data_IF_772149916109
#
_entry.id   IF_772149916109
#
_cell.length_a   1.000
_cell.length_b   1.000
_cell.length_c   1.000
_cell.angle_alpha   90.00
_cell.angle_beta   90.00
_cell.angle_gamma   90.00
#
_symmetry.space_group_name_H-M   'P 1'
#
loop_
_entity.id
_entity.type
_entity.pdbx_description
1 polymer ?
#
# COMPACT_ATOMS: atom_id res chain seq x y z
N UNK A 1 24.69 -45.61 7.00
CA UNK A 1 24.08 -46.93 6.02
C UNK A 1 22.61 -47.61 6.03
N UNK A 2 23.12 -48.34 7.37
CA UNK A 2 21.59 -49.21 7.61
C UNK A 2 20.85 -48.80 8.54
N UNK A 3 21.02 -47.93 9.43
CA UNK A 3 19.69 -47.31 9.97
C UNK A 3 18.46 -46.20 9.23
N UNK A 4 18.83 -46.05 8.35
CA UNK A 4 17.86 -45.52 7.16
C UNK A 4 16.67 -46.88 6.42
N UNK A 5 17.43 -47.71 6.53
CA UNK A 5 16.87 -48.94 6.24
C UNK A 5 15.52 -49.00 6.92
N UNK A 6 16.13 -48.95 8.21
CA UNK A 6 14.91 -49.49 9.02
C UNK A 6 13.99 -48.41 9.61
N UNK A 7 14.28 -47.76 8.74
CA UNK A 7 13.51 -45.58 9.38
C UNK A 7 11.77 -46.03 8.98
N UNK A 8 11.41 -46.49 7.93
CA UNK A 8 9.94 -47.21 7.51
C UNK A 8 9.55 -47.96 7.91
N UNK A 9 10.54 -49.62 8.45
CA UNK A 9 9.68 -50.43 8.63
C UNK A 9 8.81 -50.81 9.27
N UNK A 10 7.82 -51.60 8.24
CA UNK A 10 5.96 -52.03 8.53
C UNK A 10 6.02 -53.39 9.02
N UNK A 11 6.73 -54.24 9.46
CA UNK A 11 6.40 -54.90 10.91
C UNK A 11 5.84 -54.72 11.55
N UNK A 12 4.68 -55.46 12.31
CA UNK A 12 3.65 -54.91 13.27
C UNK A 12 4.34 -54.70 14.65
N UNK A 13 4.91 -55.86 14.95
CA UNK A 13 5.82 -55.50 16.29
C UNK A 13 6.79 -55.35 16.16
N UNK A 14 8.14 -55.97 16.01
CA UNK A 14 9.40 -55.52 15.31
C UNK A 14 9.40 -54.06 15.02
N UNK A 15 8.88 -54.00 13.85
CA UNK A 15 8.63 -52.64 13.33
C UNK A 15 8.62 -51.28 14.71
N UNK A 16 8.18 -51.24 15.18
CA UNK A 16 7.91 -49.59 16.30
C UNK A 16 9.49 -50.00 16.79
N UNK A 17 10.15 -51.02 17.24
CA UNK A 17 11.16 -51.08 17.76
C UNK A 17 12.22 -51.23 17.01
N UNK A 18 12.37 -51.58 15.79
CA UNK A 18 13.57 -51.08 15.05
C UNK A 18 13.18 -50.08 14.60
N UNK A 19 12.39 -49.22 14.20
CA UNK A 19 12.14 -47.99 14.21
C UNK A 19 12.71 -47.16 14.94
N UNK A 20 12.46 -46.96 16.59
CA UNK A 20 12.93 -46.52 17.58
C UNK A 20 14.21 -46.33 17.49
N UNK A 21 14.92 -47.79 17.64
CA UNK A 21 16.23 -47.91 17.30
C UNK A 21 17.17 -47.24 16.29
N UNK A 22 16.14 -47.43 15.51
CA UNK A 22 17.04 -46.09 13.99
C UNK A 22 16.87 -44.84 14.10
N UNK A 23 15.91 -44.67 14.73
CA UNK A 23 15.97 -42.93 15.45
C UNK A 23 16.92 -42.50 16.55
N UNK A 24 17.48 -43.43 17.59
CA UNK A 24 18.09 -43.35 18.28
C UNK A 24 19.62 -43.69 17.96
N UNK A 25 19.65 -44.51 17.08
CA UNK A 25 20.97 -44.61 15.84
C UNK A 25 21.04 -43.01 15.25
N UNK A 26 20.43 -42.48 14.61
CA UNK A 26 20.83 -40.97 13.71
C UNK A 26 20.85 -40.05 14.57
N UNK A 27 20.25 -40.02 15.64
CA UNK A 27 20.23 -39.27 16.76
C UNK A 27 21.74 -39.33 17.49
N UNK A 28 22.47 -40.19 17.25
CA UNK A 28 24.01 -40.60 18.78
C UNK A 28 24.56 -40.11 17.37
N UNK A 29 24.42 -40.35 15.43
CA UNK A 29 25.59 -40.42 14.70
C UNK A 29 25.82 -38.82 15.16
N UNK A 30 24.94 -38.04 14.99
CA UNK A 30 25.80 -36.29 14.96
C UNK A 30 26.02 -35.80 13.72
N UNK A 31 25.28 -36.38 12.93
CA UNK A 31 26.02 -36.49 11.82
C UNK A 31 24.85 -35.75 10.54
N UNK A 32 25.34 -34.68 9.69
CA UNK A 32 24.39 -33.82 8.84
C UNK A 32 23.18 -34.83 7.91
N UNK A 33 24.07 -36.12 7.51
CA UNK A 33 22.69 -36.65 6.96
C UNK A 33 21.98 -37.28 7.66
N UNK A 34 22.52 -37.40 8.77
CA UNK A 34 21.08 -38.32 9.94
C UNK A 34 20.07 -37.13 10.21
N UNK A 35 20.59 -36.03 10.50
CA UNK A 35 19.32 -34.47 10.75
C UNK A 35 18.53 -34.63 9.11
N UNK A 36 19.28 -34.52 8.40
CA UNK A 36 18.21 -34.70 6.93
C UNK A 36 17.65 -35.93 6.97
N UNK A 37 18.00 -36.86 7.68
CA UNK A 37 16.54 -38.19 7.41
C UNK A 37 16.11 -37.85 8.13
N UNK A 38 15.80 -37.50 9.67
CA UNK A 38 15.27 -37.34 10.75
C UNK A 38 14.28 -36.64 10.26
N UNK A 39 14.58 -35.35 9.58
CA UNK A 39 13.87 -34.22 9.11
C UNK A 39 12.36 -34.50 8.39
N UNK A 40 13.32 -35.48 7.26
CA UNK A 40 12.60 -35.50 6.16
C UNK A 40 11.12 -36.86 6.81
N UNK A 41 12.44 -37.47 7.85
CA UNK A 41 11.04 -38.69 8.41
C UNK A 41 9.79 -37.96 8.87
N UNK A 42 9.73 -36.90 9.67
CA UNK A 42 8.73 -35.83 9.79
C UNK A 42 7.83 -35.67 8.74
N UNK A 43 8.76 -34.80 7.63
CA UNK A 43 7.64 -34.70 6.57
C UNK A 43 6.93 -35.57 5.86
N UNK A 44 7.59 -37.17 6.06
CA UNK A 44 7.30 -38.55 5.89
C UNK A 44 6.06 -38.68 6.71
N UNK A 45 5.38 -38.52 7.63
CA UNK A 45 4.61 -38.87 8.07
C UNK A 45 5.14 -40.09 8.98
N UNK A 46 6.02 -40.27 9.65
CA UNK A 46 6.77 -41.18 10.14
C UNK A 46 6.19 -41.61 11.60
N UNK A 47 5.99 -43.24 11.78
CA UNK A 47 4.68 -43.15 12.60
C UNK A 47 5.40 -42.74 14.16
N UNK A 48 6.72 -42.73 14.18
CA UNK A 48 7.03 -41.31 15.12
C UNK A 48 7.39 -40.04 15.05
N UNK A 49 7.16 -39.84 14.18
CA UNK A 49 7.34 -38.18 13.74
C UNK A 49 7.49 -37.06 14.94
N UNK A 50 6.71 -37.13 15.76
CA UNK A 50 5.93 -36.40 16.96
C UNK A 50 6.90 -36.73 17.84
N UNK A 51 7.76 -37.15 18.30
CA UNK A 51 8.66 -37.92 19.22
C UNK A 51 9.89 -36.95 18.61
N UNK A 52 10.42 -37.46 17.13
CA UNK A 52 11.11 -37.07 16.37
C UNK A 52 11.37 -35.55 16.47
N UNK A 53 10.04 -35.02 16.22
CA UNK A 53 9.69 -33.78 15.93
C UNK A 53 10.28 -32.71 17.19
N UNK A 54 9.77 -33.29 18.40
CA UNK A 54 10.26 -32.81 19.45
C UNK A 54 11.78 -32.63 20.02
N UNK A 55 12.07 -33.84 19.18
CA UNK A 55 13.69 -33.89 20.03
C UNK A 55 14.73 -32.93 18.63
N UNK A 56 14.27 -33.15 17.63
CA UNK A 56 14.91 -32.10 16.65
C UNK A 56 14.52 -30.78 17.06
N UNK A 57 13.02 -29.92 17.65
CA UNK A 57 13.38 -28.43 17.96
C UNK A 57 14.10 -28.56 19.37
N UNK A 58 14.15 -29.55 20.06
CA UNK A 58 15.25 -29.65 21.38
C UNK A 58 16.50 -29.61 21.01
N UNK A 59 17.18 -30.02 20.33
CA UNK A 59 18.49 -29.99 19.95
C UNK A 59 19.11 -28.76 20.20
N UNK A 60 20.28 -28.42 20.63
CA UNK A 60 21.13 -27.24 20.85
C UNK A 60 22.25 -27.09 20.22
N UNK A 61 22.44 -25.55 19.66
CA UNK A 61 23.65 -25.30 19.02
C UNK A 61 25.27 -25.64 19.69
N UNK A 62 25.24 -25.85 21.22
CA UNK A 62 26.24 -25.18 21.77
C UNK A 62 26.72 -27.55 22.19
N UNK A 63 25.81 -27.73 21.90
CA UNK A 63 26.55 -29.73 22.13
C UNK A 63 26.30 -29.79 20.93
N UNK A 64 25.06 -30.06 19.66
CA UNK A 64 24.72 -30.70 18.69
C UNK A 64 24.80 -29.86 17.36
N UNK A 65 26.05 -28.89 17.30
CA UNK A 65 26.34 -28.21 16.63
C UNK A 65 26.13 -28.47 15.23
N UNK A 66 26.53 -29.85 14.39
CA UNK A 66 26.22 -30.23 12.86
C UNK A 66 24.91 -30.56 12.98
N UNK A 67 24.29 -31.10 13.89
CA UNK A 67 22.96 -31.82 13.51
C UNK A 67 21.84 -30.46 13.64
N UNK A 68 22.13 -29.51 14.54
CA UNK A 68 21.61 -28.21 15.24
C UNK A 68 21.38 -27.57 13.48
N UNK A 69 22.37 -27.09 13.18
CA UNK A 69 22.57 -26.44 11.91
C UNK A 69 21.69 -27.05 10.95
N UNK A 70 22.25 -28.48 10.48
CA UNK A 70 21.76 -29.06 9.18
C UNK A 70 19.95 -29.24 9.78
N UNK A 71 19.57 -29.46 10.31
CA UNK A 71 17.71 -29.22 10.49
C UNK A 71 17.31 -27.89 9.94
N UNK A 72 17.88 -27.18 10.66
CA UNK A 72 17.41 -25.45 11.00
C UNK A 72 17.82 -25.43 8.86
N UNK A 73 18.46 -25.51 8.19
CA UNK A 73 19.30 -25.54 6.75
C UNK A 73 18.12 -26.06 6.18
N UNK A 74 17.70 -27.59 6.84
CA UNK A 74 16.89 -28.07 6.08
C UNK A 74 15.16 -27.34 6.32
N UNK A 75 14.94 -27.04 7.08
CA UNK A 75 13.63 -26.07 7.27
C UNK A 75 13.62 -24.98 6.65
N UNK A 76 14.78 -23.99 6.58
CA UNK A 76 14.75 -22.63 5.83
C UNK A 76 14.89 -23.10 4.40
N UNK A 77 15.55 -24.03 3.93
CA UNK A 77 15.29 -24.45 2.38
C UNK A 77 13.61 -24.97 1.99
N UNK A 78 13.11 -25.41 2.72
CA UNK A 78 11.58 -25.93 2.77
C UNK A 78 10.79 -25.06 3.16
N UNK A 79 11.34 -23.79 3.12
CA UNK A 79 10.28 -22.53 3.73
C UNK A 79 9.37 -22.56 5.10
N UNK A 80 10.35 -23.38 5.38
CA UNK A 80 9.83 -23.92 6.98
C UNK A 80 8.25 -24.26 7.27
N UNK A 81 7.98 -24.98 5.72
CA UNK A 81 6.36 -25.04 5.57
C UNK A 81 5.40 -26.45 7.03
N UNK A 82 6.68 -27.72 6.75
CA UNK A 82 6.41 -28.88 7.38
C UNK A 82 6.51 -27.96 8.85
N UNK A 83 7.63 -27.56 9.28
CA UNK A 83 7.59 -26.89 10.63
C UNK A 83 6.59 -25.81 11.40
N UNK A 84 6.15 -25.28 10.52
CA UNK A 84 4.70 -24.70 11.02
C UNK A 84 3.66 -25.23 11.32
N UNK A 85 3.43 -26.14 9.93
CA UNK A 85 2.27 -27.43 9.88
C UNK A 85 1.99 -27.92 11.38
N UNK A 86 3.32 -28.56 11.48
CA UNK A 86 3.24 -28.95 12.76
C UNK A 86 2.79 -28.41 14.37
N UNK A 87 3.81 -27.26 14.21
CA UNK A 87 3.23 -26.01 15.71
C UNK A 87 1.74 -25.49 15.47
N UNK A 88 1.31 -25.30 14.44
CA UNK A 88 -0.12 -24.80 14.66
C UNK A 88 -0.98 -25.98 14.94
N UNK A 89 -0.74 -27.45 14.59
CA UNK A 89 -1.42 -28.35 14.98
C UNK A 89 -1.08 -28.78 16.42
N UNK A 90 -0.56 -28.36 17.21
CA UNK A 90 0.02 -28.47 18.47
C UNK A 90 0.93 -27.43 19.77
N UNK A 91 -0.59 -26.92 20.57
CA UNK A 91 -0.03 -25.84 21.31
C UNK A 91 1.55 -26.43 22.43
N UNK A 92 1.96 -27.92 22.15
CA UNK A 92 2.78 -28.29 23.17
C UNK A 92 4.16 -28.09 22.27
N UNK A 93 4.35 -27.74 20.79
CA UNK A 93 4.93 -28.07 19.64
C UNK A 93 5.25 -26.34 19.39
N UNK A 94 3.90 -25.51 19.51
CA UNK A 94 4.58 -23.91 19.46
C UNK A 94 5.79 -23.26 20.46
N UNK A 95 5.56 -24.16 21.92
CA UNK A 95 6.08 -24.27 23.39
C UNK A 95 7.26 -24.02 23.09
N UNK A 96 7.52 -25.45 22.48
CA UNK A 96 8.72 -26.22 22.36
C UNK A 96 9.77 -24.88 21.08
N UNK A 97 8.96 -24.72 20.11
CA UNK A 97 9.51 -23.77 18.68
C UNK A 97 10.50 -22.90 19.34
N UNK A 98 9.31 -22.09 20.36
CA UNK A 98 9.56 -20.76 20.83
C UNK A 98 10.91 -20.91 21.14
N UNK A 99 11.08 -21.99 22.32
CA UNK A 99 12.17 -22.26 23.02
C UNK A 99 13.50 -22.47 22.18
N UNK A 100 13.27 -22.93 21.44
CA UNK A 100 14.17 -23.40 20.53
C UNK A 100 14.86 -22.29 19.58
N UNK A 101 13.89 -21.31 19.36
CA UNK A 101 14.23 -20.21 18.58
C UNK A 101 15.00 -19.07 19.75
N UNK A 102 14.24 -19.08 20.83
CA UNK A 102 15.22 -18.11 22.08
C UNK A 102 16.58 -18.79 22.43
N UNK A 103 17.13 -19.94 22.24
CA UNK A 103 18.05 -20.88 22.42
C UNK A 103 19.28 -20.87 20.97
N UNK A 104 18.63 -19.93 20.17
CA UNK A 104 19.33 -19.95 18.53
C UNK A 104 21.04 -18.69 19.06
N UNK A 105 22.35 -19.49 18.30
CA UNK A 105 23.07 -18.69 18.54
C UNK A 105 23.33 -17.70 18.48
N UNK A 106 23.93 -16.45 19.35
CA UNK A 106 24.40 -15.17 19.28
C UNK A 106 24.65 -14.49 17.60
N UNK A 107 25.24 -15.26 16.60
CA UNK A 107 25.75 -14.89 15.46
C UNK A 107 24.97 -15.16 14.44
N UNK A 108 25.46 -14.43 13.11
CA UNK A 108 25.05 -13.73 12.08
C UNK A 108 24.02 -14.79 11.16
N UNK A 109 24.21 -16.35 11.58
CA UNK A 109 23.73 -16.99 11.28
C UNK A 109 22.17 -17.72 11.89
N UNK A 110 22.42 -17.33 12.96
CA UNK A 110 21.23 -17.46 14.28
C UNK A 110 20.11 -16.59 13.89
N UNK A 111 20.66 -15.23 13.66
CA UNK A 111 20.18 -14.25 14.03
C UNK A 111 19.23 -14.20 12.30
N UNK A 112 20.00 -14.37 11.26
CA UNK A 112 19.30 -14.46 10.26
C UNK A 112 18.56 -16.17 9.59
N UNK A 113 18.32 -16.87 10.50
CA UNK A 113 17.03 -17.69 10.42
C UNK A 113 15.88 -17.11 11.50
N UNK A 114 16.36 -16.33 12.21
CA UNK A 114 14.88 -15.58 13.22
C UNK A 114 14.57 -14.57 12.18
N UNK A 115 15.29 -13.76 11.37
CA UNK A 115 14.36 -12.86 10.55
C UNK A 115 13.79 -13.56 9.57
N UNK A 116 14.60 -14.35 8.52
CA UNK A 116 14.13 -15.03 7.57
C UNK A 116 12.40 -15.58 8.31
N UNK A 117 12.38 -16.98 9.60
CA UNK A 117 11.39 -16.81 10.20
C UNK A 117 10.03 -15.93 9.91
N UNK A 118 10.78 -14.81 10.70
CA UNK A 118 9.92 -13.27 11.28
C UNK A 118 9.36 -12.88 9.95
N UNK A 119 10.24 -12.75 8.92
CA UNK A 119 9.55 -11.65 7.42
C UNK A 119 8.61 -13.10 6.75
N UNK A 120 8.60 -14.60 7.12
CA UNK A 120 7.76 -15.45 6.28
C UNK A 120 6.69 -15.36 7.53
N UNK A 121 6.35 -14.93 8.72
CA UNK A 121 5.26 -15.43 9.81
C UNK A 121 4.29 -14.49 9.91
N UNK A 122 5.45 -13.06 10.33
CA UNK A 122 4.68 -11.68 10.55
C UNK A 122 4.18 -11.80 11.85
N UNK A 123 4.66 -12.63 13.15
CA UNK A 123 4.16 -12.94 14.27
C UNK A 123 5.28 -12.11 15.07
N UNK A 124 4.27 -11.60 16.24
CA UNK A 124 4.43 -10.36 16.97
C UNK A 124 5.76 -11.37 17.95
N UNK A 125 5.49 -12.48 18.79
CA UNK A 125 6.30 -12.80 19.96
C UNK A 125 7.63 -13.06 19.26
N UNK A 126 7.78 -13.71 17.78
CA UNK A 126 8.99 -13.43 17.14
C UNK A 126 9.96 -12.03 17.09
N UNK A 127 8.96 -11.29 16.29
CA UNK A 127 9.54 -9.58 16.70
C UNK A 127 10.24 -9.24 18.32
N UNK A 128 9.38 -9.43 18.97
CA UNK A 128 9.99 -8.86 20.45
C UNK A 128 10.93 -10.02 21.04
N UNK A 129 10.82 -11.16 20.84
CA UNK A 129 12.52 -11.97 21.23
C UNK A 129 13.69 -11.61 20.32
N UNK A 130 13.44 -11.01 18.85
CA UNK A 130 14.40 -10.24 18.05
C UNK A 130 14.72 -8.98 18.81
N UNK A 131 13.80 -8.07 18.85
CA UNK A 131 14.23 -7.00 19.91
C UNK A 131 14.45 -6.65 21.26
N UNK A 132 13.83 -8.12 22.09
CA UNK A 132 14.78 -8.10 23.44
C UNK A 132 16.20 -8.89 23.90
N UNK A 133 16.54 -9.26 22.61
CA UNK A 133 17.97 -10.01 22.50
C UNK A 133 18.86 -8.94 21.90
N UNK A 134 18.50 -8.07 21.46
CA UNK A 134 19.54 -6.83 20.68
C UNK A 134 19.64 -7.92 19.37
N UNK A 135 19.23 -8.12 18.79
CA UNK A 135 19.73 -9.05 17.22
C UNK A 135 19.74 -8.31 16.29
N UNK A 136 20.94 -8.12 15.57
CA UNK A 136 20.98 -7.40 14.24
C UNK A 136 20.18 -8.29 13.24
N UNK A 137 19.78 -7.32 12.26
CA UNK A 137 19.42 -8.27 10.85
C UNK A 137 20.86 -9.08 9.78
N UNK A 138 20.62 -9.59 9.10
CA UNK A 138 21.64 -10.12 8.06
C UNK A 138 21.66 -9.42 7.01
N UNK A 139 20.63 -8.32 6.68
CA UNK A 139 20.74 -6.92 5.91
C UNK A 139 20.12 -5.72 6.26
N UNK A 140 20.85 -4.83 5.71
CA UNK A 140 19.92 -3.84 5.64
C UNK A 140 18.62 -2.59 5.49
N UNK A 141 18.45 -4.05 4.09
CA UNK A 141 16.73 -4.31 3.79
C UNK A 141 15.53 -4.65 4.72
N UNK A 142 16.53 -5.79 5.56
CA UNK A 142 15.85 -6.39 6.00
C UNK A 142 15.39 -6.22 7.68
N UNK A 143 16.66 -5.19 7.97
CA UNK A 143 16.71 -4.97 9.09
C UNK A 143 15.79 -3.17 9.12
N UNK A 144 15.58 -2.57 8.14
CA UNK A 144 14.51 -1.16 7.57
C UNK A 144 13.28 -1.70 7.55
N UNK A 145 12.83 -3.29 7.11
CA UNK A 145 11.76 -3.96 7.16
C UNK A 145 11.18 -4.03 7.85
N UNK A 146 12.19 -5.01 9.36
CA UNK A 146 11.62 -4.87 10.53
C UNK A 146 11.51 -4.11 11.43
N UNK A 147 12.37 -2.82 11.26
CA UNK A 147 12.21 -1.65 11.80
C UNK A 147 10.71 -0.32 11.56
N UNK A 148 10.61 -0.86 10.33
CA UNK A 148 9.41 -0.11 9.50
C UNK A 148 7.90 -0.36 9.88
N UNK A 149 7.91 -2.03 9.90
CA UNK A 149 6.80 -2.83 10.20
C UNK A 149 6.60 -2.56 11.61
N UNK A 150 7.45 -2.46 12.42
CA UNK A 150 7.35 -2.90 14.39
C UNK A 150 6.80 -1.16 14.65
N UNK A 151 7.17 -0.29 13.72
CA UNK A 151 6.33 1.11 14.24
C UNK A 151 7.73 2.32 14.46
N UNK A 152 9.33 1.46 14.46
CA UNK A 152 9.89 1.93 14.64
C UNK A 152 11.27 2.74 13.73
N UNK A 153 10.44 3.51 13.03
CA UNK A 153 11.03 4.17 11.87
C UNK A 153 13.01 4.72 11.56
N UNK A 154 13.34 4.70 13.28
CA UNK A 154 14.99 5.24 13.46
C UNK A 154 15.52 3.94 12.97
N UNK A 155 15.08 3.03 12.78
CA UNK A 155 16.49 1.68 12.08
C UNK A 155 16.31 2.30 10.63
N UNK A 156 15.77 2.35 9.91
CA UNK A 156 15.93 2.96 8.18
C UNK A 156 16.26 4.22 8.74
N UNK A 157 15.94 5.65 9.52
CA UNK A 157 16.54 6.78 9.54
C UNK A 157 18.11 6.50 9.77
N UNK A 158 18.52 5.59 10.12
CA UNK A 158 19.92 5.69 10.62
C UNK A 158 20.62 5.02 9.65
N UNK A 159 20.69 4.57 7.79
CA UNK A 159 21.03 4.27 7.27
C UNK A 159 21.07 5.53 5.66
N UNK A 160 22.05 5.70 5.56
CA UNK A 160 22.08 6.72 4.07
C UNK A 160 21.66 5.87 3.10
N UNK A 161 20.61 6.05 2.97
CA UNK A 161 20.32 5.81 1.31
C UNK A 161 19.50 7.18 0.70
N UNK A 162 20.28 7.81 -0.36
CA UNK A 162 20.19 8.44 -0.92
C UNK A 162 19.70 8.15 -2.50
N UNK A 163 19.64 7.12 -2.94
CA UNK A 163 19.00 6.49 -3.72
C UNK A 163 17.16 5.72 -3.36
N UNK A 164 16.66 5.53 -1.83
CA UNK A 164 16.14 5.31 -1.43
C UNK A 164 15.91 3.56 -2.06
N UNK A 165 16.95 3.01 -1.75
CA UNK A 165 17.01 1.32 -2.52
C UNK A 165 17.11 0.14 -1.59
N UNK A 166 17.66 0.62 0.15
CA UNK A 166 17.13 0.22 1.05
C UNK A 166 15.80 -0.21 1.64
N UNK A 167 14.84 1.46 1.09
CA UNK A 167 13.92 1.44 1.46
C UNK A 167 12.98 0.49 0.62
N UNK A 168 13.54 0.65 -1.02
CA UNK A 168 12.71 -0.01 -1.97
C UNK A 168 12.95 -1.54 -2.13
N UNK A 169 14.02 -2.06 -1.69
CA UNK A 169 14.10 -3.66 -1.30
C UNK A 169 13.06 -4.06 0.18
N UNK A 170 13.02 -3.26 1.06
CA UNK A 170 12.46 -3.51 1.79
C UNK A 170 10.59 -3.78 1.70
N UNK A 171 10.57 -2.82 1.12
CA UNK A 171 8.69 -2.88 0.53
C UNK A 171 8.61 -4.02 -0.40
N UNK A 172 9.68 -4.58 -1.29
CA UNK A 172 9.13 -5.63 -1.95
C UNK A 172 9.12 -7.19 -2.03
N UNK A 173 10.41 -6.83 -0.71
CA UNK A 173 10.28 -8.21 0.48
C UNK A 173 8.79 -8.11 1.05
N UNK A 174 8.26 -7.01 1.69
CA UNK A 174 7.28 -6.67 2.25
C UNK A 174 5.90 -7.69 2.05
N UNK A 175 5.18 -8.18 2.65
CA UNK A 175 3.51 -8.78 2.44
C UNK A 175 2.78 -7.97 2.48
N UNK A 176 1.52 -7.95 2.02
CA UNK A 176 0.73 -7.14 2.15
C UNK A 176 0.00 -6.61 3.21
N UNK A 177 -0.25 -7.20 4.42
CA UNK A 177 0.16 -6.72 6.01
C UNK A 177 0.79 -6.28 6.61
N UNK A 178 2.66 -6.52 6.15
CA UNK A 178 3.41 -6.05 6.56
C UNK A 178 4.07 -3.89 5.80
N UNK A 179 3.10 -4.43 4.49
CA UNK A 179 2.92 -2.97 3.75
C UNK A 179 1.87 -2.04 4.38
N UNK A 180 0.75 -2.96 4.77
CA UNK A 180 -0.27 -1.60 5.41
C UNK A 180 0.42 -1.08 6.95
N UNK A 181 1.06 -2.24 7.45
CA UNK A 181 2.10 -1.40 8.51
C UNK A 181 3.20 -0.30 8.55
N UNK A 182 3.96 -0.84 7.56
CA UNK A 182 4.96 0.37 7.06
C UNK A 182 4.17 1.44 6.59
N UNK A 183 3.06 1.72 6.15
CA UNK A 183 2.40 2.77 5.48
C UNK A 183 1.83 3.42 6.74
N UNK A 184 1.00 2.66 7.65
CA UNK A 184 1.16 3.60 9.07
C UNK A 184 2.24 4.27 9.63
N UNK A 185 3.38 3.24 10.45
CA UNK A 185 4.15 4.03 10.54
C UNK A 185 5.30 5.17 9.47
N UNK A 186 4.87 4.94 8.10
CA UNK A 186 5.58 6.24 7.32
C UNK A 186 4.79 7.49 7.77
N UNK A 187 3.06 7.83 7.90
CA UNK A 187 2.24 8.31 8.02
C UNK A 187 2.44 8.89 9.60
N UNK A 188 2.53 8.28 10.31
CA UNK A 188 2.89 8.45 12.11
C UNK A 188 4.12 8.85 12.53
N UNK A 189 5.10 8.85 11.46
CA UNK A 189 6.62 9.15 11.88
C UNK A 189 6.83 10.82 11.55
N UNK A 190 5.91 11.45 10.85
CA UNK A 190 5.93 12.80 10.20
C UNK A 190 7.42 13.42 10.06
N UNK A 191 8.21 12.33 9.89
CA UNK A 191 9.68 12.23 8.95
C UNK A 191 9.71 12.72 7.50
N UNK A 192 10.06 13.97 6.78
CA UNK A 192 9.89 13.80 5.48
C UNK A 192 10.74 13.26 4.67
N UNK A 193 12.08 12.45 5.08
CA UNK A 193 12.91 11.63 4.20
C UNK A 193 12.12 10.22 4.04
N UNK A 194 11.13 9.65 5.00
CA UNK A 194 10.81 8.45 5.27
C UNK A 194 9.45 8.39 4.38
N UNK A 195 8.95 9.82 4.10
CA UNK A 195 7.97 10.43 3.00
C UNK A 195 8.64 9.77 1.83
N UNK A 196 9.66 10.64 1.30
CA UNK A 196 10.14 10.35 0.04
C UNK A 196 10.64 8.86 -0.39
N UNK A 197 10.88 8.33 0.55
CA UNK A 197 11.71 6.89 0.59
C UNK A 197 10.44 6.02 0.48
N UNK A 198 9.28 6.14 0.68
CA UNK A 198 7.74 5.83 0.23
C UNK A 198 7.36 5.99 -0.60
N UNK A 199 7.24 7.25 -1.12
CA UNK A 199 6.93 7.47 -2.41
C UNK A 199 7.44 6.91 -3.30
N UNK A 200 8.77 7.17 -3.65
CA UNK A 200 9.78 6.57 -4.87
C UNK A 200 9.43 5.29 -4.92
N UNK A 201 9.40 4.00 -3.77
CA UNK A 201 8.90 2.84 -3.94
C UNK A 201 7.56 2.55 -3.93
N UNK A 202 6.67 3.65 -3.84
CA UNK A 202 5.13 2.88 -4.00
C UNK A 202 4.61 3.64 -5.33
N UNK A 203 5.29 4.31 -6.16
CA UNK A 203 4.67 5.39 -7.10
C UNK A 203 3.67 4.53 -8.16
N UNK A 204 3.36 3.27 -8.38
CA UNK A 204 2.11 2.85 -8.89
C UNK A 204 1.60 1.91 -8.42
N UNK A 205 1.49 1.79 -7.23
CA UNK A 205 0.93 0.94 -6.16
C UNK A 205 -0.10 1.51 -5.46
N UNK A 206 -0.09 2.93 -4.51
CA UNK A 206 -0.63 3.77 -3.51
C UNK A 206 -1.45 4.71 -4.12
N UNK A 207 -2.88 4.86 -2.95
CA UNK A 207 -3.43 5.78 -3.76
C UNK A 207 -2.74 7.22 -3.43
N UNK A 208 -2.72 7.99 -3.96
CA UNK A 208 -1.77 9.36 -3.86
C UNK A 208 -2.29 10.29 -2.71
N UNK A 209 -3.47 10.00 -2.25
CA UNK A 209 -4.33 10.72 -1.24
C UNK A 209 -3.31 10.15 0.08
N UNK A 210 -2.69 9.68 0.59
CA UNK A 210 -2.35 9.20 1.83
C UNK A 210 -0.97 9.69 1.81
N UNK A 211 -0.08 10.11 0.38
CA UNK A 211 1.36 10.53 1.14
C UNK A 211 0.76 12.19 0.86
N UNK A 212 -0.20 12.94 0.40
CA UNK A 212 -0.49 14.21 0.53
C UNK A 212 -0.93 14.24 2.01
N UNK A 213 -1.76 13.51 2.24
CA UNK A 213 -2.31 13.83 4.20
C UNK A 213 -0.77 13.42 5.14
N UNK A 214 -0.19 12.59 4.70
CA UNK A 214 1.38 12.55 5.37
C UNK A 214 1.99 14.07 5.54
N UNK A 215 2.32 14.70 4.08
CA UNK A 215 2.73 15.51 3.64
C UNK A 215 2.27 16.96 4.54
N UNK A 216 0.98 16.92 4.37
CA UNK A 216 0.47 18.01 5.34
C UNK A 216 0.80 17.66 6.83
N UNK A 217 0.75 16.60 7.38
CA UNK A 217 0.72 16.44 8.58
C UNK A 217 2.21 16.66 9.00
N UNK A 218 3.25 16.64 8.15
CA UNK A 218 4.88 16.38 8.48
C UNK A 218 4.85 18.06 8.14
N UNK A 219 4.24 18.90 7.32
CA UNK A 219 4.71 20.44 7.30
C UNK A 219 5.69 20.57 6.16
N UNK A 220 6.06 19.33 5.27
CA UNK A 220 6.42 19.51 3.83
C UNK A 220 5.91 19.92 2.72
N UNK A 221 5.56 21.47 2.89
CA UNK A 221 4.89 22.37 1.54
C UNK A 221 5.87 22.36 0.16
N UNK A 222 7.21 21.54 0.46
CA UNK A 222 7.59 22.12 -0.46
C UNK A 222 7.46 20.54 -1.39
N UNK A 223 7.51 19.39 -0.35
CA UNK A 223 7.25 18.15 -1.44
C UNK A 223 5.78 18.39 -1.55
N UNK A 224 4.76 18.59 -0.70
CA UNK A 224 3.48 18.76 -1.45
C UNK A 224 3.20 19.40 -2.49
N UNK A 225 4.02 20.55 -2.93
CA UNK A 225 3.87 21.35 -3.94
C UNK A 225 4.18 20.31 -5.32
N UNK A 226 5.65 19.43 -4.84
CA UNK A 226 5.93 19.17 -6.16
C UNK A 226 5.10 17.88 -6.19
N UNK A 227 3.87 17.53 -5.33
CA UNK A 227 3.18 16.14 -5.82
C UNK A 227 2.01 17.03 -6.41
N UNK A 228 1.83 18.51 -6.93
CA UNK A 228 1.05 18.95 -7.78
C UNK A 228 1.09 18.17 -9.39
N UNK A 229 2.47 17.82 -9.48
CA UNK A 229 3.09 17.22 -10.79
C UNK A 229 2.27 15.87 -10.40
N UNK A 230 1.22 15.36 -11.76
CA UNK A 230 0.58 14.68 -12.22
C UNK A 230 -0.61 14.34 -11.58
N UNK A 231 -1.29 14.89 -10.42
CA UNK A 231 -2.42 15.18 -10.31
C UNK A 231 -3.46 15.61 -10.32
N UNK A 232 -4.51 14.70 -10.96
CA UNK A 232 -5.52 15.62 -11.33
C UNK A 232 -6.09 17.18 -10.72
N UNK A 233 -6.71 18.02 -10.82
CA UNK A 233 -6.92 19.27 -11.08
C UNK A 233 -8.04 19.69 -9.67
N UNK A 234 -8.56 18.69 -9.29
CA UNK A 234 -9.67 18.72 -8.34
C UNK A 234 -8.69 18.15 -7.46
N UNK A 235 -7.94 17.17 -7.11
CA UNK A 235 -7.04 16.74 -6.27
C UNK A 235 -6.03 18.51 -5.72
N UNK A 236 -5.64 18.62 -6.68
CA UNK A 236 -4.61 19.98 -6.50
C UNK A 236 -5.52 21.07 -5.77
N UNK A 237 -7.25 21.42 -6.19
CA UNK A 237 -7.75 22.23 -5.48
C UNK A 237 -8.19 21.77 -4.06
N UNK A 238 -7.93 20.61 -3.27
CA UNK A 238 -7.95 20.00 -2.16
C UNK A 238 -6.46 20.71 -1.73
N UNK A 239 -5.53 20.70 -2.05
CA UNK A 239 -4.42 20.66 -1.24
C UNK A 239 -4.19 22.47 -1.49
N UNK A 240 -4.68 22.91 -2.47
CA UNK A 240 -4.55 24.57 -2.34
C UNK A 240 -6.17 25.20 -1.36
N UNK A 241 -6.96 24.27 -1.16
CA UNK A 241 -8.16 24.49 0.24
C UNK A 241 -7.22 24.15 1.76
N UNK A 242 -6.28 23.43 1.51
CA UNK A 242 -5.49 23.09 2.81
C UNK A 242 -4.11 24.42 2.97
N UNK A 243 -4.01 25.13 2.18
CA UNK A 243 -2.92 26.17 1.76
C UNK A 243 -3.66 27.47 2.24
N UNK A 244 -5.39 27.45 2.01
CA UNK A 244 -5.66 28.86 2.36
C UNK A 244 -6.18 28.59 3.69
N UNK A 245 -6.92 27.59 4.58
CA UNK A 245 -7.00 27.21 5.36
C UNK A 245 -5.68 27.56 6.79
N UNK A 246 -4.40 26.89 5.47
CA UNK A 246 -3.36 27.00 7.00
C UNK A 246 -2.35 27.92 6.63
N UNK A 247 -1.73 28.90 7.33
CA UNK A 247 -0.90 29.97 7.04
C UNK A 247 0.31 29.33 6.41
N UNK A 248 0.61 28.47 6.09
CA UNK A 248 1.93 27.72 5.90
C UNK A 248 2.18 27.71 4.49
N UNK A 249 3.25 27.82 4.16
CA UNK A 249 3.75 28.38 2.53
C UNK A 249 5.28 27.04 2.20
N UNK A 250 5.23 26.59 0.96
CA UNK A 250 7.20 26.25 0.81
C UNK A 250 8.01 27.05 1.24
N UNK A 251 9.06 27.08 0.88
CA UNK A 251 10.17 27.54 1.34
C UNK A 251 11.19 27.87 0.56
N UNK A 252 10.47 27.38 -0.66
CA UNK A 252 11.10 27.79 -1.70
C UNK A 252 10.80 29.20 -2.59
N UNK A 253 10.75 30.05 -2.82
CA UNK A 253 10.46 31.83 -2.98
C UNK A 253 10.00 31.32 -4.14
N UNK A 254 9.96 30.70 -5.12
CA UNK A 254 9.24 30.82 -6.37
C UNK A 254 8.27 29.83 -5.99
N UNK A 255 8.10 28.19 -5.34
CA UNK A 255 7.08 28.05 -5.34
C UNK A 255 6.18 28.35 -4.07
N UNK A 256 6.72 29.25 -3.06
CA UNK A 256 5.69 30.35 -2.05
C UNK A 256 5.04 31.16 -3.19
N UNK A 257 5.24 31.60 -3.86
CA UNK A 257 4.81 32.87 -4.88
C UNK A 257 3.69 32.49 -5.41
N UNK A 258 3.65 31.22 -5.94
CA UNK A 258 2.69 30.38 -7.37
C UNK A 258 1.69 30.00 -5.48
N UNK A 259 2.39 29.60 -5.05
CA UNK A 259 0.82 29.06 -3.83
C UNK A 259 0.29 30.21 -3.10
N UNK A 260 1.04 31.33 -3.12
CA UNK A 260 0.29 32.66 -2.62
C UNK A 260 -1.30 33.50 -3.68
N UNK A 261 -0.34 33.44 -5.08
CA UNK A 261 -1.19 33.66 -5.84
C UNK A 261 -2.59 32.41 -6.38
N UNK A 262 -2.29 31.24 -6.39
CA UNK A 262 -3.38 30.01 -6.49
C UNK A 262 -4.05 30.48 -5.10
N UNK A 263 -3.89 30.56 -4.10
CA UNK A 263 -4.55 30.48 -2.69
C UNK A 263 -5.24 31.79 -2.82
N UNK A 264 -4.89 33.50 -3.53
CA UNK A 264 -5.68 34.03 -3.92
C UNK A 264 -6.86 34.03 -4.37
N UNK A 265 -6.56 33.65 -5.96
CA UNK A 265 -7.55 32.72 -7.13
C UNK A 265 -8.57 31.99 -6.70
N UNK A 266 -7.80 30.99 -6.00
CA UNK A 266 -8.88 30.30 -5.00
C UNK A 266 -9.98 30.49 -4.14
N UNK A 267 -9.74 31.47 -3.52
CA UNK A 267 -10.85 32.55 -2.45
C UNK A 267 -11.33 33.28 -3.50
N UNK A 268 -11.18 34.05 -4.35
CA UNK A 268 -12.25 34.36 -5.67
C UNK A 268 -13.40 33.34 -6.06
N UNK A 269 -12.48 32.56 -6.88
CA UNK A 269 -13.53 31.35 -7.19
C UNK A 269 -14.29 30.71 -6.21
N UNK A 270 -14.13 30.43 -4.76
CA UNK A 270 -15.22 30.43 -3.33
C UNK A 270 -16.03 31.34 -3.63
N UNK A 271 -15.84 32.95 -3.48
CA UNK A 271 -17.05 33.47 -3.42
C UNK A 271 -17.55 34.01 -4.82
N UNK A 272 -17.03 33.45 -5.70
CA UNK A 272 -18.02 33.51 -7.10
C UNK A 272 -19.13 32.28 -7.27
N UNK A 273 -18.66 31.11 -6.44
CA UNK A 273 -19.47 29.86 -6.51
C UNK A 273 -20.90 30.22 -5.95
N UNK A 274 -22.04 29.88 -6.93
CA UNK A 274 -23.28 29.93 -6.67
C UNK A 274 -23.17 29.33 -4.74
N UNK A 275 -23.81 30.59 -3.69
CA UNK A 275 -24.17 29.88 -2.17
C UNK A 275 -24.60 28.71 -2.38
N UNK A 276 -24.25 27.50 -2.28
CA UNK A 276 -24.48 26.09 -1.98
C UNK A 276 -24.96 26.93 -1.03
N UNK A 277 -26.26 25.95 -0.79
CA UNK A 277 -27.39 26.01 0.30
C UNK A 277 -26.74 25.51 1.47
N UNK A 278 -26.26 25.97 2.57
CA UNK A 278 -25.24 25.93 3.19
C UNK A 278 -25.57 25.65 4.65
N UNK A 279 -26.91 25.17 4.78
CA UNK A 279 -28.01 24.45 5.55
C UNK A 279 -28.57 22.75 5.21
N UNK A 280 -27.60 21.88 4.94
CA UNK A 280 -28.01 20.67 5.37
C UNK A 280 -28.96 21.03 6.64
N UNK A 281 -30.13 20.30 6.07
CA UNK A 281 -31.31 20.08 6.86
C UNK A 281 -30.69 20.05 8.34
N UNK A 282 -31.45 20.60 9.37
CA UNK A 282 -30.95 19.39 10.90
C UNK A 282 -31.55 18.04 11.08
N UNK A 283 -30.54 17.78 11.39
CA UNK A 283 -30.51 15.64 10.91
C UNK A 283 -30.60 15.06 9.76
N UNK A 284 -29.72 15.41 9.19
CA UNK A 284 -29.53 15.21 7.78
C UNK A 284 -28.08 14.73 7.86
N UNK A 285 -27.41 13.36 7.78
CA UNK A 285 -26.28 13.00 7.58
C UNK A 285 -26.10 12.44 6.08
N UNK A 286 -24.76 12.59 5.66
CA UNK A 286 -24.02 11.81 4.67
C UNK A 286 -24.05 10.61 4.33
N UNK A 287 -24.62 9.66 3.46
CA UNK A 287 -24.94 8.62 3.34
C UNK A 287 -23.73 7.72 3.37
N UNK A 288 -22.74 7.96 2.32
CA UNK A 288 -21.39 6.89 3.17
C UNK A 288 -21.06 7.22 4.31
N UNK A 289 -21.03 8.22 4.72
CA UNK A 289 -20.26 8.24 6.17
C UNK A 289 -20.80 7.74 7.32
N UNK A 290 -22.76 7.85 7.01
CA UNK A 290 -23.54 6.76 7.86
C UNK A 290 -23.16 5.54 7.46
N UNK A 291 -23.36 5.04 6.38
CA UNK A 291 -22.58 3.40 5.96
C UNK A 291 -21.42 3.28 6.72
N UNK A 292 -20.68 3.72 6.34
CA UNK A 292 -19.10 3.65 6.93
C UNK A 292 -18.84 3.38 8.78
N UNK A 293 -19.73 4.26 8.89
CA UNK A 293 -19.82 4.04 10.61
C UNK A 293 -20.78 3.06 11.07
N UNK A 294 -21.40 2.18 10.02
CA UNK A 294 -22.28 1.73 10.82
C UNK A 294 -21.80 0.00 10.32
N UNK A 295 -20.94 0.15 9.48
CA UNK A 295 -20.23 -1.37 8.75
C UNK A 295 -18.83 -1.50 9.24
N UNK A 296 -18.75 -1.32 10.34
CA UNK A 296 -17.23 -1.32 10.79
C UNK A 296 -16.82 -2.88 10.60
N UNK A 297 -17.59 -3.81 10.48
CA UNK A 297 -16.93 -5.35 10.67
C UNK A 297 -17.72 -6.18 9.70
N UNK A 298 -16.93 -7.29 9.66
CA UNK A 298 -17.21 -7.94 8.18
C UNK A 298 -18.73 -8.91 8.03
N UNK A 299 -18.90 -9.09 9.60
CA UNK A 299 -20.25 -9.94 10.16
C UNK A 299 -21.40 -8.80 9.88
N UNK A 300 -21.14 -7.68 9.98
CA UNK A 300 -22.37 -6.95 9.91
C UNK A 300 -23.12 -6.38 8.38
N UNK A 301 -21.68 -6.21 7.84
CA UNK A 301 -22.14 -6.27 6.14
C UNK A 301 -22.28 -7.64 5.45
N UNK A 302 -22.05 -9.00 6.03
CA UNK A 302 -22.61 -10.63 5.31
C UNK A 302 -23.92 -9.99 5.90
N UNK A 303 -24.99 -10.08 6.99
CA UNK A 303 -25.83 -9.76 7.68
C UNK A 303 -27.06 -8.72 6.46
N UNK A 304 -26.36 -7.69 6.73
CA UNK A 304 -27.27 -6.42 5.90
C UNK A 304 -27.08 -6.86 4.26
N UNK A 305 -26.67 -7.57 3.67
CA UNK A 305 -26.95 -8.14 2.22
C UNK A 305 -27.78 -8.82 2.06
N UNK A 306 -28.62 -9.57 3.05
CA UNK A 306 -29.72 -10.49 2.67
C UNK A 306 -30.44 -9.34 3.07
N UNK A 307 -30.40 -8.33 4.07
CA UNK A 307 -31.96 -7.53 4.24
C UNK A 307 -33.10 -7.24 3.17
N UNK A 308 -34.19 -7.17 3.84
CA UNK A 308 -35.66 -6.40 2.85
C UNK A 308 -35.41 -5.12 2.20
N UNK A 309 -34.59 -4.31 3.14
CA UNK A 309 -34.06 -2.84 2.90
C UNK A 309 -33.03 -2.64 1.94
N UNK A 310 -33.78 -2.39 1.06
CA UNK A 310 -32.54 -1.61 0.02
C UNK A 310 -31.35 -1.05 0.38
N UNK A 311 -31.57 0.16 1.36
CA UNK A 311 -30.69 1.23 1.71
C UNK A 311 -29.75 0.25 2.77
N UNK A 312 -29.95 -0.76 3.51
CA UNK A 312 -28.95 -0.74 4.03
C UNK A 312 -28.17 -2.44 3.29
N UNK A 313 -28.94 -2.63 2.25
CA UNK A 313 -27.95 -3.91 0.89
C UNK A 313 -26.86 -3.16 0.84
N UNK A 314 -27.47 -1.79 0.17
CA UNK A 314 -26.47 -0.92 -0.75
C UNK A 314 -25.55 -0.06 0.56
N UNK A 315 -25.79 0.46 1.40
CA UNK A 315 -24.45 0.35 2.05
C UNK A 315 -23.36 -1.12 3.04
N UNK A 316 -24.11 -2.14 3.00
CA UNK A 316 -23.40 -3.46 3.03
C UNK A 316 -22.35 -3.74 1.59
N UNK A 317 -23.53 -3.11 0.47
CA UNK A 317 -22.76 -3.70 -1.05
C UNK A 317 -21.19 -2.23 -1.00
N UNK A 318 -21.77 -1.24 -0.25
CA UNK A 318 -20.35 -0.33 -0.41
C UNK A 318 -19.29 -0.44 0.83
N UNK A 319 -19.63 -1.27 1.66
CA UNK A 319 -18.47 -1.31 2.25
C UNK A 319 -17.91 -2.81 2.36
N UNK A 320 -18.40 -3.80 1.76
CA UNK A 320 -18.44 -4.87 1.22
C UNK A 320 -17.31 -4.77 0.19
N UNK A 321 -17.53 -3.97 -0.87
CA UNK A 321 -16.59 -4.23 -2.24
C UNK A 321 -15.59 -3.18 -1.57
N UNK A 322 -15.36 -2.67 -1.43
CA UNK A 322 -14.62 -1.57 -0.49
C UNK A 322 -13.31 -2.94 0.30
N UNK A 323 -14.09 -3.83 0.99
CA UNK A 323 -13.23 -4.79 1.79
C UNK A 323 -12.80 -5.66 0.76
N UNK A 324 -13.20 -6.49 -0.52
CA UNK A 324 -13.19 -7.54 -1.23
C UNK A 324 -13.90 -8.65 -0.74
N UNK A 325 -14.96 -8.07 0.06
CA UNK A 325 -16.15 -9.55 0.19
C UNK A 325 -17.07 -9.93 -0.19
N UNK A 326 -17.49 -8.98 -1.75
CA UNK A 326 -18.25 -9.36 -2.70
C UNK A 326 -17.63 -9.43 -4.23
N UNK A 327 -17.55 -10.84 -4.77
CA UNK A 327 -16.91 -10.90 -6.03
C UNK A 327 -17.71 -10.00 -7.24
N UNK A 328 -16.91 -9.20 -7.68
CA UNK A 328 -17.18 -8.46 -8.85
C UNK A 328 -18.26 -8.45 -9.95
N UNK A 329 -18.43 -10.25 -9.95
CA UNK A 329 -18.95 -10.60 -11.03
C UNK A 329 -20.49 -10.10 -10.71
N UNK A 330 -20.82 -10.41 -9.51
CA UNK A 330 -22.01 -10.35 -8.27
C UNK A 330 -22.36 -8.60 -8.35
N UNK A 331 -21.24 -6.95 -8.17
CA UNK A 331 -21.16 -6.19 -8.10
C UNK A 331 -21.95 -5.54 -10.04
N UNK A 332 -21.18 -6.41 -11.01
CA UNK A 332 -21.78 -6.26 -11.94
C UNK A 332 -23.12 -6.43 -12.67
N UNK A 333 -23.78 -7.62 -11.97
CA UNK A 333 -25.41 -8.30 -11.99
C UNK A 333 -26.18 -7.16 -11.02
N UNK A 334 -25.96 -6.74 -9.77
CA UNK A 334 -25.82 -5.75 -9.47
C UNK A 334 -26.33 -4.46 -10.24
N UNK A 335 -25.33 -3.65 -10.43
CA UNK A 335 -25.38 -2.43 -11.49
C UNK A 335 -26.26 -2.60 -12.84
N UNK A 336 -26.90 -3.67 -13.57
CA UNK A 336 -27.87 -3.79 -14.10
C UNK A 336 -29.41 -4.35 -13.50
N UNK A 337 -29.41 -5.50 -12.34
CA UNK A 337 -30.92 -5.51 -11.86
C UNK A 337 -31.02 -5.36 -10.69
N UNK A 338 -30.26 -4.47 -10.06
CA UNK A 338 -30.69 -4.03 -8.42
C UNK A 338 -31.49 -2.61 -8.29
N UNK A 339 -31.86 -2.72 -6.85
CA UNK A 339 -32.59 -1.57 -7.03
C UNK A 339 -31.59 0.01 -7.02
N UNK A 340 -32.37 1.22 -7.13
CA UNK A 340 -31.40 2.16 -7.38
C UNK A 340 -30.34 2.65 -6.19
N UNK A 341 -30.52 2.50 -4.57
CA UNK A 341 -29.45 3.13 -3.97
C UNK A 341 -28.34 1.91 -4.14
N UNK A 342 -28.57 0.50 -4.32
CA UNK A 342 -27.77 -0.48 -4.48
C UNK A 342 -27.11 -0.22 -6.13
N UNK A 343 -27.35 0.15 -6.89
CA UNK A 343 -27.33 1.13 -7.84
C UNK A 343 -26.06 1.97 -7.96
N UNK A 344 -26.52 2.60 -7.10
CA UNK A 344 -26.01 4.05 -6.43
C UNK A 344 -24.40 4.05 -5.84
N UNK A 345 -24.72 2.80 -4.52
CA UNK A 345 -23.30 2.54 -4.08
C UNK A 345 -22.38 1.74 -5.19
N UNK A 346 -22.81 0.85 -6.18
CA UNK A 346 -22.07 0.21 -7.05
C UNK A 346 -21.39 1.56 -8.17
N UNK A 347 -22.42 2.07 -8.79
CA UNK A 347 -21.54 2.84 -9.62
C UNK A 347 -20.90 4.36 -9.07
N UNK A 348 -20.47 4.98 -7.36
CA UNK A 348 -19.75 5.46 -7.12
C UNK A 348 -18.40 4.70 -6.51
N UNK A 349 -18.62 3.05 -6.95
CA UNK A 349 -17.02 2.72 -6.46
C UNK A 349 -16.54 2.38 -8.35
N UNK A 350 -17.25 2.26 -9.06
CA UNK A 350 -17.06 1.71 -10.23
C UNK A 350 -16.83 2.72 -11.72
N UNK A 351 -17.69 3.55 -11.49
CA UNK A 351 -17.36 4.79 -12.12
C UNK A 351 -18.16 4.42 -14.43
N UNK A 352 -18.93 3.83 -14.35
CA UNK A 352 -19.79 3.56 -15.41
C UNK A 352 -21.13 3.25 -15.60
N UNK A 353 -21.16 4.26 -16.16
CA UNK A 353 -23.25 3.68 -17.32
C UNK A 353 -23.06 3.26 -18.11
N UNK A 354 -23.81 1.99 -17.93
CA UNK A 354 -24.02 1.06 -19.45
C UNK A 354 -25.58 1.48 -19.63
N UNK A 355 -26.04 1.82 -20.55
CA UNK A 355 -27.03 2.44 -21.23
C UNK A 355 -28.23 1.03 -21.26
N UNK A 356 -27.63 0.18 -20.50
CA UNK A 356 -28.75 -1.03 -20.69
C UNK A 356 -29.03 -1.39 -19.39
N UNK A 357 -29.36 -0.35 -18.66
CA UNK A 357 -30.16 -0.73 -17.32
C UNK A 357 -31.98 -0.35 -17.80
N UNK A 358 -32.30 -1.47 -17.42
CA UNK A 358 -33.50 -2.10 -17.32
C UNK A 358 -34.21 -1.77 -16.32
N UNK A 359 -35.90 -0.79 -16.49
CA UNK A 359 -36.63 -0.45 -15.52
C UNK A 359 -35.65 1.02 -14.36
N UNK A 360 -35.69 1.75 -14.59
CA UNK A 360 -35.26 2.67 -13.65
C UNK A 360 -36.14 3.88 -13.61
N UNK A 361 -36.71 4.49 -12.32
CA UNK A 361 -37.43 5.42 -11.53
C UNK A 361 -36.63 6.46 -11.99
N UNK A 362 -35.13 6.29 -11.58
CA UNK A 362 -34.11 7.65 -11.09
C UNK A 362 -33.51 7.86 -12.50
N UNK A 363 -33.42 9.11 -12.41
CA UNK A 363 -32.44 9.79 -13.83
C UNK A 363 -30.96 10.16 -13.30
N UNK A 364 -30.28 9.34 -13.78
CA UNK A 364 -28.81 9.67 -13.36
C UNK A 364 -28.65 11.09 -14.27
N UNK A 365 -27.65 11.87 -13.76
CA UNK A 365 -27.31 12.86 -13.86
C UNK A 365 -25.70 12.95 -14.56
N UNK A 366 -25.96 12.49 -15.94
CA UNK A 366 -24.05 12.22 -16.17
C UNK A 366 -23.35 13.91 -15.82
N UNK A 367 -21.90 13.70 -15.33
CA UNK A 367 -21.32 14.46 -15.16
C UNK A 367 -21.35 15.34 -16.58
N UNK A 368 -21.70 16.62 -16.66
CA UNK A 368 -21.64 16.80 -18.17
C UNK A 368 -20.46 16.92 -18.50
N UNK A 369 -20.47 16.64 -19.68
CA UNK A 369 -19.05 17.16 -20.78
C UNK A 369 -18.98 19.06 -20.57
N UNK A 370 -19.04 19.31 -19.30
CA UNK A 370 -19.27 20.98 -19.37
C UNK A 370 -17.69 21.35 -19.42
N UNK A 371 -17.39 22.55 -19.69
CA UNK A 371 -16.02 22.93 -19.79
C UNK A 371 -15.78 22.92 -18.67
N UNK A 372 -15.88 23.11 -17.17
CA UNK A 372 -15.68 22.88 -15.59
C UNK A 372 -14.78 21.07 -15.50
N UNK A 373 -15.72 19.95 -15.67
CA UNK A 373 -15.33 18.72 -15.90
C UNK A 373 -14.00 18.72 -16.67
N UNK A 374 -13.93 19.15 -17.98
CA UNK A 374 -12.52 19.29 -18.39
C UNK A 374 -11.87 19.85 -17.22
N UNK A 375 -11.50 20.73 -16.84
CA UNK A 375 -10.69 21.66 -16.05
C UNK A 375 -10.53 20.79 -14.80
N UNK A 376 -11.04 20.69 -14.02
CA UNK A 376 -11.40 19.52 -12.97
C UNK A 376 -10.58 18.47 -13.26
N UNK A 377 -11.14 17.45 -14.08
CA UNK A 377 -10.31 16.41 -15.08
C UNK A 377 -8.52 16.34 -15.48
N UNK A 378 -8.26 17.32 -15.64
CA UNK A 378 -6.83 17.62 -16.19
C UNK A 378 -5.53 16.87 -15.51
N UNK A 379 -4.99 16.64 -15.95
CA UNK A 379 -3.55 16.64 -14.59
C UNK A 379 -2.49 17.09 -15.29
N UNK A 380 -2.10 17.74 -14.24
CA UNK A 380 -1.09 19.11 -13.88
C UNK A 380 0.44 17.98 -14.54
N UNK A 381 0.96 18.84 -15.34
CA UNK A 381 0.84 19.93 -15.78
C UNK A 381 -0.24 20.12 -17.37
N UNK A 382 -0.64 19.14 -17.90
CA UNK A 382 -1.31 18.85 -19.06
C UNK A 382 -0.52 19.37 -20.39
N UNK A 383 -1.48 19.63 -21.21
CA UNK A 383 -0.95 20.54 -22.54
C UNK A 383 -1.23 21.92 -22.73
N UNK A 384 -0.45 22.62 -23.28
CA UNK A 384 -1.11 23.80 -23.65
C UNK A 384 -1.91 24.16 -24.73
N UNK A 385 -2.41 23.10 -25.38
CA UNK A 385 -3.51 23.09 -26.73
C UNK A 385 -4.05 22.32 -25.79
N UNK A 386 -4.65 21.93 -24.53
CA UNK A 386 -6.26 21.58 -24.08
C UNK A 386 -6.41 22.53 -23.23
N UNK A 387 -5.75 23.49 -22.77
CA UNK A 387 -5.69 24.78 -22.09
C UNK A 387 -6.40 25.82 -23.06
N UNK A 388 -5.61 25.86 -23.87
CA UNK A 388 -6.12 26.59 -25.60
C UNK A 388 -7.31 26.68 -25.67
N UNK A 389 -8.23 25.09 -25.97
CA UNK A 389 -8.98 24.48 -26.34
C UNK A 389 -10.22 24.95 -25.08
N UNK A 390 -9.96 24.88 -23.98
CA UNK A 390 -10.53 25.14 -22.87
C UNK A 390 -11.13 26.79 -22.79
N UNK A 391 -10.01 27.23 -23.24
CA UNK A 391 -10.32 29.14 -23.33
C UNK A 391 -11.25 28.92 -24.51
N UNK A 392 -11.28 28.59 -25.43
CA UNK A 392 -12.00 29.00 -26.83
C UNK A 392 -13.23 28.50 -26.21
N UNK A 393 -13.53 27.33 -25.75
CA UNK A 393 -14.64 26.75 -25.30
C UNK A 393 -15.49 27.70 -24.30
N UNK A 394 -14.50 28.10 -23.70
CA UNK A 394 -15.65 29.29 -22.24
C UNK A 394 -15.68 30.72 -23.27
N UNK A 395 -15.00 31.00 -24.23
CA UNK A 395 -15.20 32.36 -25.08
C UNK A 395 -16.62 32.57 -25.56
N UNK A 396 -16.81 31.18 -25.93
CA UNK A 396 -17.99 30.87 -26.55
C UNK A 396 -19.42 30.50 -25.87
N UNK A 397 -18.97 30.39 -24.48
CA UNK A 397 -20.53 30.68 -23.32
C UNK A 397 -20.75 31.81 -22.29
N UNK A 398 -22.04 31.50 -22.29
CA UNK A 398 -22.37 32.71 -21.17
C UNK A 398 -21.44 33.08 -20.36
N UNK A 399 -21.05 34.33 -19.57
CA UNK A 399 -20.39 34.45 -18.68
C UNK A 399 -20.62 34.15 -17.15
N UNK A 400 -20.28 33.15 -17.12
CA UNK A 400 -19.84 32.55 -15.49
C UNK A 400 -18.72 33.33 -15.45
N UNK A 401 -18.40 33.72 -14.17
CA UNK A 401 -17.14 34.55 -13.55
C UNK A 401 -15.86 33.22 -12.95
N UNK A 402 -16.38 32.54 -12.39
CA UNK A 402 -16.10 31.10 -11.87
C UNK A 402 -15.15 30.72 -12.88
N UNK A 403 -15.10 30.37 -13.64
CA UNK A 403 -15.04 29.31 -14.97
C UNK A 403 -14.10 29.79 -15.55
N UNK A 404 -13.73 31.16 -15.62
CA UNK A 404 -12.22 31.68 -16.44
C UNK A 404 -11.65 31.61 -14.70
N UNK A 405 -11.41 31.95 -13.43
CA UNK A 405 -11.14 31.79 -12.55
C UNK A 405 -10.45 30.74 -12.58
N UNK A 406 -11.11 29.33 -12.50
CA UNK A 406 -10.51 28.02 -12.51
C UNK A 406 -9.63 27.52 -13.34
N UNK A 407 -10.10 28.09 -14.45
CA UNK A 407 -8.85 28.37 -16.00
C UNK A 407 -7.71 28.76 -15.65
N UNK A 408 -7.68 30.12 -15.39
CA UNK A 408 -6.52 31.07 -14.26
C UNK A 408 -6.12 29.81 -13.35
N UNK A 409 -6.49 29.31 -12.71
CA UNK A 409 -5.69 28.65 -11.27
C UNK A 409 -5.34 27.43 -12.32
N UNK A 410 -5.82 27.06 -12.86
CA UNK A 410 -5.14 25.79 -13.64
C UNK A 410 -3.87 26.32 -14.42
N UNK A 411 -3.50 27.24 -15.28
CA UNK A 411 -2.97 27.34 -16.10
C UNK A 411 -1.69 28.48 -15.25
N UNK A 412 -2.01 29.08 -13.89
CA UNK A 412 -0.87 29.37 -13.39
C UNK A 412 0.07 28.22 -13.11
N UNK A 413 -0.20 26.89 -12.87
CA UNK A 413 -0.05 25.96 -12.05
C UNK A 413 1.12 25.21 -13.50
N UNK A 414 0.53 25.09 -14.59
CA UNK A 414 0.61 24.84 -15.75
C UNK A 414 2.69 25.22 -16.38
N UNK A 415 1.89 26.85 -15.97
CA UNK A 415 3.20 27.75 -16.20
C UNK A 415 4.56 27.62 -15.73
N UNK A 416 4.32 27.41 -14.28
CA UNK A 416 4.95 26.68 -13.49
C UNK A 416 5.48 25.67 -13.86
N UNK A 417 4.97 24.52 -14.17
CA UNK A 417 6.05 23.07 -14.25
C UNK A 417 6.13 23.21 -15.80
N UNK A 418 5.67 23.85 -16.80
CA UNK A 418 5.98 23.77 -18.36
C UNK A 418 7.14 24.92 -18.26
N UNK A 419 7.80 25.51 -17.45
CA UNK A 419 8.68 26.43 -17.46
C UNK A 419 9.98 25.87 -17.82
N UNK A 420 10.63 26.07 -19.11
CA UNK A 420 11.52 25.44 -20.02
C UNK A 420 11.38 24.26 -20.65
N UNK A 421 10.29 23.77 -20.86
CA UNK A 421 9.89 22.94 -22.05
C UNK A 421 9.81 24.21 -23.44
N UNK A 422 11.16 23.25 -24.21
CA UNK A 422 10.91 24.31 -25.85
C UNK A 422 9.38 23.62 -26.16
N UNK A 423 8.53 23.51 -26.55
CA UNK A 423 7.62 23.20 -27.63
C UNK A 423 7.82 23.46 -28.70
N UNK A 424 8.71 22.60 -29.80
CA UNK A 424 8.38 22.70 -31.38
C UNK A 424 6.97 22.78 -31.61
N UNK A 425 6.26 23.61 -32.07
CA UNK A 425 5.37 23.30 -32.94
C UNK A 425 5.95 22.82 -34.26
N UNK A 426 5.11 22.07 -35.05
CA UNK A 426 5.44 22.16 -36.74
C UNK A 426 4.68 22.90 -37.48
N UNK A 427 3.93 24.46 -36.20
CA UNK A 427 3.40 25.17 -37.29
C UNK A 427 4.41 25.95 -37.81
N UNK A 428 4.52 26.67 -39.12
CA UNK A 428 5.63 27.53 -39.46
C UNK A 428 4.35 29.06 -39.13
N UNK A 429 3.69 28.60 -38.19
CA UNK A 429 3.08 30.43 -38.06
C UNK A 429 3.03 30.90 -36.94
N UNK A 430 4.11 32.13 -36.52
CA UNK A 430 4.21 32.92 -35.26
C UNK A 430 2.95 33.50 -34.83
N UNK A 431 2.08 32.76 -33.66
CA UNK A 431 0.70 33.13 -33.66
C UNK A 431 0.46 33.77 -31.84
N UNK A 432 1.72 33.92 -31.67
CA UNK A 432 1.83 34.81 -30.58
C UNK A 432 2.54 36.07 -30.69
N UNK A 433 1.64 37.29 -30.16
CA UNK A 433 2.75 39.04 -30.77
C UNK A 433 3.71 38.92 -30.37
N UNK A 434 4.28 37.87 -29.03
CA UNK A 434 5.93 37.96 -28.79
C UNK A 434 6.51 37.10 -29.20
N UNK A 435 6.05 35.72 -30.45
CA UNK A 435 7.03 35.34 -31.38
C UNK A 435 7.67 36.01 -31.88
N UNK A 436 9.47 35.90 -32.42
CA UNK A 436 10.11 36.55 -33.39
C UNK A 436 10.72 35.38 -34.25
N UNK A 437 10.29 35.55 -35.58
CA UNK A 437 10.78 34.91 -36.50
C UNK A 437 12.71 34.79 -36.52
N UNK A 438 12.71 33.41 -36.37
CA UNK A 438 14.67 33.09 -36.32
C UNK A 438 15.25 33.80 -37.43
N UNK A 439 14.56 34.26 -38.27
CA UNK A 439 15.26 35.10 -39.59
C UNK A 439 15.17 36.16 -39.36
N UNK A 440 14.83 36.95 -38.60
CA UNK A 440 14.58 38.52 -38.23
C UNK A 440 15.60 38.59 -37.19
N UNK A 441 16.23 37.79 -36.66
CA UNK A 441 17.14 38.03 -34.97
C UNK A 441 18.55 38.18 -35.85
N UNK A 442 19.34 39.40 -35.87
CA UNK A 442 20.14 39.41 -36.38
C UNK A 442 21.81 39.11 -35.29
N UNK A 443 21.16 39.12 -34.05
CA UNK A 443 21.99 39.55 -32.99
C UNK A 443 21.34 39.25 -31.46
N UNK A 444 21.22 37.68 -31.56
CA UNK A 444 21.78 37.04 -30.16
C UNK A 444 22.91 36.07 -30.22
N UNK A 445 23.53 36.57 -29.16
CA UNK A 445 24.79 35.59 -28.79
C UNK A 445 23.70 34.67 -27.88
N UNK A 446 23.89 33.24 -28.16
CA UNK A 446 23.50 32.11 -27.94
C UNK A 446 24.58 31.45 -26.75
#
# INVERSE_FOLDING_TARGET
MHAEKHLFSTNAFLGKFLRKKAVERLFASKTREAAVALAEAVEKAHPEADEIFKRLLNLRHSSETVMHTAVWNYWKSRRFEELLKRTEASKSFESDLLQALEAMPKNDWGSGLLFALWSQLDRDDIAAMIEAQGRHAPALEMDALFGLVRGNPERYLNFEDPDYSIFEKAWLAASSVQRQRISLTVLNSQQSRLIAAYDHAVRDEHDPQLVIEALKLCGDHDALFDRLRGLPFNGALEVIAFWAESSSRPKAPAKAAIVGQAVALFREVTELLPEARRSTPPGTREIFEFWTERYQSDESIRQDLSSPDPFRRAGALYCGAQRNLIPRSQLREISVNGTWPEKLAVQYLFNAPDESARNEHVLWLRPQDNVVAGILSMRLPGTLEESSRLTDQLRSASEEDYRHKLLQLLTLFQSYFLRGLITVDSSDDATESNAVETEEVTDVEW
#
